data_IF_590315828804
#
_entry.id   IF_590315828804
#
_cell.length_a   1.000
_cell.length_b   1.000
_cell.length_c   1.000
_cell.angle_alpha   90.00
_cell.angle_beta   90.00
_cell.angle_gamma   90.00
#
_symmetry.space_group_name_H-M   'P 1'
#
loop_
_entity.id
_entity.type
_entity.pdbx_description
1 polymer ?
#
# COMPACT_ATOMS: atom_id res chain seq x y z
N UNK A 1 -0.64 -26.34 -18.12
CA UNK A 1 -1.73 -25.48 -18.08
C UNK A 1 -1.61 -24.37 -17.25
N UNK A 2 -1.13 -23.37 -17.59
CA UNK A 2 -0.68 -22.18 -15.96
C UNK A 2 -1.83 -21.22 -16.52
N UNK A 3 -2.81 -21.80 -15.83
CA UNK A 3 -3.53 -20.30 -16.09
C UNK A 3 -3.22 -19.39 -14.82
N UNK A 4 -3.32 -17.95 -16.33
CA UNK A 4 -3.05 -17.19 -15.10
C UNK A 4 -4.14 -16.04 -14.30
N UNK A 5 -4.53 -16.57 -13.19
CA UNK A 5 -5.62 -16.61 -12.61
C UNK A 5 -5.57 -15.16 -11.52
N UNK A 6 -5.09 -13.86 -12.65
CA UNK A 6 -5.06 -12.17 -12.01
C UNK A 6 -6.31 -12.30 -12.74
N UNK A 7 -7.32 -11.65 -11.91
CA UNK A 7 -7.96 -11.19 -12.47
C UNK A 7 -7.66 -9.99 -13.35
N UNK A 8 -8.86 -9.49 -14.21
CA UNK A 8 -8.85 -9.17 -15.65
C UNK A 8 -8.75 -7.50 -14.78
N UNK A 9 -7.11 -6.62 -14.85
CA UNK A 9 -7.36 -5.46 -14.45
C UNK A 9 -8.01 -4.36 -15.48
N UNK A 10 -8.83 -3.94 -14.69
CA UNK A 10 -9.47 -2.65 -15.30
C UNK A 10 -8.84 -1.42 -15.51
N UNK A 11 -8.63 -1.19 -16.95
CA UNK A 11 -7.95 0.08 -16.94
C UNK A 11 -8.93 1.57 -16.53
N UNK A 12 -8.69 2.26 -15.58
CA UNK A 12 -9.08 3.28 -14.96
C UNK A 12 -9.34 4.06 -16.00
N UNK A 13 -10.63 4.62 -16.78
CA UNK A 13 -10.88 5.78 -17.75
C UNK A 13 -10.06 7.23 -17.50
N UNK A 14 -10.31 7.53 -16.14
CA UNK A 14 -10.00 9.07 -15.12
C UNK A 14 -9.68 8.61 -14.10
N UNK A 15 -8.03 9.35 -13.79
CA UNK A 15 -7.30 8.91 -12.52
C UNK A 15 -7.91 9.91 -11.78
N UNK A 16 -8.77 10.94 -12.25
CA UNK A 16 -9.27 11.57 -11.28
C UNK A 16 -10.26 11.29 -10.14
N UNK A 17 -11.03 10.03 -10.95
CA UNK A 17 -12.47 9.84 -10.00
C UNK A 17 -11.79 9.07 -9.10
N UNK A 18 -10.66 8.81 -9.23
CA UNK A 18 -10.19 7.72 -7.82
C UNK A 18 -9.83 8.51 -6.57
N UNK A 19 -10.07 9.87 -6.83
CA UNK A 19 -9.97 10.77 -5.56
C UNK A 19 -11.08 11.02 -5.09
N UNK A 20 -12.39 10.69 -5.83
CA UNK A 20 -13.90 10.43 -5.04
C UNK A 20 -14.13 10.06 -3.92
N UNK A 21 -14.83 10.45 -3.30
CA UNK A 21 -15.45 10.16 -1.90
C UNK A 21 -15.99 8.47 -2.01
N UNK A 22 -15.02 7.26 -0.91
CA UNK A 22 -15.27 6.42 -0.65
C UNK A 22 -16.78 5.76 -1.12
N UNK A 23 -16.69 4.54 -1.88
CA UNK A 23 -17.94 4.02 -1.76
C UNK A 23 -18.15 3.55 -0.73
N UNK A 24 -19.88 3.84 -0.79
CA UNK A 24 -21.01 3.72 0.42
C UNK A 24 -21.03 2.31 1.48
N UNK A 25 -20.45 1.16 0.14
CA UNK A 25 -20.58 -0.10 0.88
C UNK A 25 -18.90 -0.50 1.65
N UNK A 26 -18.45 0.69 1.88
CA UNK A 26 -16.94 0.55 2.57
C UNK A 26 -17.22 1.55 3.55
N UNK A 27 -18.36 1.75 4.46
CA UNK A 27 -17.91 3.02 5.52
C UNK A 27 -16.43 2.96 6.62
N UNK A 28 -15.76 3.97 6.60
CA UNK A 28 -15.15 4.07 7.69
C UNK A 28 -15.58 4.44 8.93
N UNK A 29 -15.09 3.28 10.19
CA UNK A 29 -16.04 3.55 11.40
C UNK A 29 -14.92 3.85 12.35
N UNK A 30 -13.32 4.53 12.02
CA UNK A 30 -12.42 5.01 13.39
C UNK A 30 -11.06 5.52 12.20
N UNK A 31 -10.92 6.44 12.80
CA UNK A 31 -9.66 6.98 12.09
C UNK A 31 -8.46 7.80 12.60
N UNK A 32 -7.46 6.67 12.90
CA UNK A 32 -6.29 7.12 13.44
C UNK A 32 -5.15 7.76 13.12
N UNK A 33 -4.68 9.57 13.30
CA UNK A 33 -3.31 9.40 12.85
C UNK A 33 -1.94 8.89 14.00
N UNK A 34 -1.18 8.31 13.57
CA UNK A 34 -0.07 7.91 14.23
C UNK A 34 1.74 8.53 13.86
N UNK A 35 1.54 9.13 12.71
CA UNK A 35 2.25 10.02 12.01
C UNK A 35 2.59 11.23 11.79
N UNK A 36 2.92 11.94 11.77
CA UNK A 36 2.41 13.45 11.31
C UNK A 36 3.78 14.09 11.04
N UNK A 37 4.56 14.61 9.99
CA UNK A 37 5.82 15.66 9.61
C UNK A 37 5.40 16.31 8.52
N UNK A 38 5.89 17.54 8.02
CA UNK A 38 6.07 18.38 7.42
C UNK A 38 5.57 17.49 5.59
N UNK A 39 6.09 16.62 5.39
CA UNK A 39 5.95 15.83 4.37
C UNK A 39 4.59 14.74 4.27
N UNK A 40 4.25 14.45 4.84
CA UNK A 40 3.26 13.47 5.09
C UNK A 40 2.43 13.10 6.32
N UNK A 41 1.33 12.62 6.28
CA UNK A 41 0.69 12.38 7.34
C UNK A 41 0.32 11.25 6.97
N UNK A 42 0.08 10.03 8.78
CA UNK A 42 -0.09 8.77 8.13
C UNK A 42 -0.65 7.93 9.44
N UNK A 43 -1.53 7.12 8.98
CA UNK A 43 -2.47 6.35 10.34
C UNK A 43 -2.76 5.12 10.05
N UNK A 44 -4.05 5.00 10.61
CA UNK A 44 -5.06 3.45 10.14
C UNK A 44 -6.55 4.33 10.21
N UNK A 45 -7.04 3.46 9.62
CA UNK A 45 -8.29 3.42 9.68
C UNK A 45 -9.01 2.19 9.53
N UNK A 46 -10.44 2.19 9.98
CA UNK A 46 -10.85 0.61 10.69
C UNK A 46 -12.28 0.98 9.43
N UNK A 47 -12.52 0.10 8.66
CA UNK A 47 -13.79 -0.09 7.67
C UNK A 47 -14.49 -1.08 7.97
N UNK A 48 -15.82 -1.00 7.86
CA UNK A 48 -16.57 -2.04 7.81
C UNK A 48 -16.55 -2.36 6.50
N UNK A 49 -15.99 -4.04 5.74
CA UNK A 49 -16.55 -4.42 4.52
C UNK A 49 -18.09 -4.62 4.21
N UNK A 50 -18.60 -5.10 2.80
CA UNK A 50 -19.65 -5.17 2.40
C UNK A 50 -20.32 -6.11 2.86
N UNK A 51 -19.13 -7.35 3.51
CA UNK A 51 -20.00 -8.42 4.03
C UNK A 51 -19.79 -8.38 5.78
N UNK A 52 -19.71 -7.11 6.35
CA UNK A 52 -20.04 -6.78 7.59
C UNK A 52 -18.60 -7.05 8.58
N UNK A 53 -17.24 -7.45 7.69
CA UNK A 53 -16.16 -7.77 8.49
C UNK A 53 -15.26 -6.61 8.55
N UNK A 54 -15.00 -6.12 9.84
CA UNK A 54 -14.12 -5.08 10.35
C UNK A 54 -12.80 -5.58 9.46
N UNK A 55 -11.39 -4.39 8.95
CA UNK A 55 -10.39 -4.67 8.86
C UNK A 55 -10.09 -2.92 8.76
N UNK A 56 -8.31 -3.14 9.59
CA UNK A 56 -7.63 -2.06 9.88
C UNK A 56 -6.98 -1.55 8.64
N UNK A 57 -6.71 -0.79 8.10
CA UNK A 57 -6.30 -0.50 7.13
C UNK A 57 -5.17 0.56 7.49
N UNK A 58 -3.77 0.57 6.70
CA UNK A 58 -2.68 1.90 7.26
C UNK A 58 -2.55 2.76 5.90
N UNK A 59 -3.05 3.77 5.95
CA UNK A 59 -3.09 5.19 5.33
C UNK A 59 -1.54 6.43 4.99
N UNK A 60 -1.38 6.33 4.15
CA UNK A 60 -0.10 7.41 4.03
C UNK A 60 -1.00 8.71 3.17
N UNK A 61 -1.01 9.71 3.37
CA UNK A 61 -1.23 10.87 2.67
C UNK A 61 -0.56 12.18 2.65
N UNK A 62 0.68 12.19 1.54
CA UNK A 62 1.25 12.68 1.17
C UNK A 62 1.00 14.21 0.84
N UNK A 63 2.05 15.06 1.31
CA UNK A 63 1.88 16.44 0.44
C UNK A 63 2.43 16.14 -1.04
N UNK A 64 1.87 17.66 -1.76
CA UNK A 64 2.57 17.66 -3.21
C UNK A 64 4.26 17.47 -2.87
N UNK A 65 4.70 16.46 -2.59
CA UNK A 65 6.32 16.16 -2.60
C UNK A 65 6.64 14.77 -3.83
N UNK A 66 7.78 14.88 -3.76
CA UNK A 66 9.02 13.60 -4.21
C UNK A 66 9.22 12.87 -3.15
N UNK A 67 9.09 11.66 -3.40
CA UNK A 67 9.59 10.65 -2.10
C UNK A 67 10.65 9.99 -3.06
N UNK A 68 12.03 9.72 -2.64
CA UNK A 68 12.78 9.01 -3.49
C UNK A 68 13.48 8.43 -2.42
N UNK A 69 13.53 6.90 -2.98
CA UNK A 69 14.21 6.01 -2.20
C UNK A 69 15.71 5.67 -3.02
N UNK A 70 16.81 5.90 -2.16
CA UNK A 70 18.17 5.85 -3.08
C UNK A 70 18.11 3.85 -2.87
N UNK A 71 18.23 3.55 -3.60
CA UNK A 71 18.89 1.90 -3.85
C UNK A 71 20.41 1.76 -3.83
N UNK A 72 21.34 1.92 -2.53
CA UNK A 72 22.80 1.63 -3.45
C UNK A 72 22.79 0.48 -4.04
N UNK A 73 23.39 1.03 -5.28
CA UNK A 73 23.91 -0.48 -6.34
C UNK A 73 25.09 -0.85 -5.83
N UNK A 74 25.91 -0.34 -5.03
CA UNK A 74 27.33 -0.90 -4.95
C UNK A 74 27.32 -2.18 -4.12
N UNK A 75 26.65 -3.39 -4.23
CA UNK A 75 27.13 -4.38 -4.06
C UNK A 75 27.05 -5.26 -5.16
N UNK A 76 28.43 -5.63 -5.59
CA UNK A 76 28.12 -6.82 -6.91
C UNK A 76 27.49 -8.27 -7.20
N UNK A 77 27.22 -8.73 -5.85
CA UNK A 77 26.84 -9.96 -5.96
C UNK A 77 25.39 -9.99 -5.78
N UNK A 78 24.33 -9.31 -5.64
CA UNK A 78 22.93 -9.77 -5.86
C UNK A 78 22.25 -8.56 -6.43
N UNK A 79 21.88 -8.94 -7.81
CA UNK A 79 20.61 -8.61 -8.41
C UNK A 79 19.52 -7.95 -7.70
N UNK A 80 17.94 -8.07 -8.64
CA UNK A 80 16.84 -7.10 -7.39
C UNK A 80 16.53 -8.15 -7.03
N UNK A 81 16.22 -9.68 -7.12
CA UNK A 81 15.98 -10.54 -6.70
C UNK A 81 15.95 -11.08 -5.05
N UNK A 82 17.38 -11.01 -4.35
CA UNK A 82 17.88 -11.33 -3.31
C UNK A 82 17.71 -10.27 -1.79
N UNK A 83 17.93 -8.70 -2.58
CA UNK A 83 17.31 -8.18 -1.10
C UNK A 83 15.87 -8.45 -0.28
N UNK A 84 15.19 -8.74 -1.41
CA UNK A 84 13.91 -8.94 -1.30
C UNK A 84 13.94 -10.36 -0.06
N UNK A 85 14.75 -11.35 -0.40
CA UNK A 85 14.24 -12.52 0.38
C UNK A 85 14.92 -12.50 1.79
N UNK A 86 16.47 -11.70 1.71
CA UNK A 86 17.15 -11.57 2.83
C UNK A 86 16.47 -10.35 3.76
N UNK A 87 15.62 -9.75 3.72
CA UNK A 87 14.92 -9.37 4.63
C UNK A 87 13.84 -10.08 5.12
N UNK A 88 13.08 -10.93 4.29
CA UNK A 88 12.22 -11.93 4.63
C UNK A 88 13.02 -12.83 5.39
N UNK A 89 13.93 -13.20 6.09
CA UNK A 89 14.52 -14.33 6.56
C UNK A 89 15.08 -13.72 7.64
N UNK A 90 15.26 -11.88 7.81
CA UNK A 90 16.01 -11.48 9.19
C UNK A 90 14.61 -11.52 10.00
N UNK A 91 13.70 -11.65 9.45
CA UNK A 91 12.31 -11.13 10.39
C UNK A 91 11.42 -12.52 10.15
N UNK A 92 12.44 -14.11 9.66
CA UNK A 92 11.73 -15.43 10.38
C UNK A 92 10.81 -15.98 9.05
N UNK A 93 10.37 -15.65 8.26
CA UNK A 93 9.33 -15.73 7.09
C UNK A 93 9.90 -17.11 6.19
N UNK A 94 10.96 -18.08 6.97
CA UNK A 94 10.96 -19.20 6.51
C UNK A 94 11.28 -20.12 7.85
#
# INVERSE_FOLDING_TARGET
MTGDDREPVTAVADPAALADEPDADWPVLDREVVWENPYFTAGYTVVESPEGAQRRWYWVDPADVVAVEAVDARSPAYGPGLASLLLARYHGVV
#
